data_IF_532634774790
#
_entry.id   IF_532634774790
#
_cell.length_a   1.000
_cell.length_b   1.000
_cell.length_c   1.000
_cell.angle_alpha   90.00
_cell.angle_beta   90.00
_cell.angle_gamma   90.00
#
_symmetry.space_group_name_H-M   'P 1'
#
loop_
_entity.id
_entity.type
_entity.pdbx_description
1 polymer ?
#
# COMPACT_ATOMS: atom_id res chain seq x y z
N UNK A 1 -31.63 7.33 -54.23
CA UNK A 1 -30.38 7.92 -53.01
C UNK A 1 -29.34 7.24 -53.51
N UNK A 2 -28.64 7.00 -54.32
CA UNK A 2 -27.07 6.52 -54.50
C UNK A 2 -26.25 5.95 -53.52
N UNK A 3 -25.47 5.21 -53.03
CA UNK A 3 -24.77 5.42 -51.84
C UNK A 3 -23.39 6.08 -52.45
N UNK A 4 -22.56 6.67 -51.44
CA UNK A 4 -21.46 7.54 -52.23
C UNK A 4 -20.15 6.73 -52.31
N UNK A 5 -19.69 6.03 -53.30
CA UNK A 5 -18.71 5.48 -53.83
C UNK A 5 -17.38 5.13 -52.91
N UNK A 6 -17.54 6.13 -52.85
CA UNK A 6 -15.95 6.27 -51.55
C UNK A 6 -16.27 6.60 -50.47
N UNK A 7 -16.14 5.45 -49.47
CA UNK A 7 -16.14 5.57 -47.58
C UNK A 7 -15.55 6.19 -47.59
N UNK A 8 -15.72 7.51 -46.49
CA UNK A 8 -14.97 8.00 -45.55
C UNK A 8 -13.13 7.29 -45.30
N UNK A 9 -12.21 7.56 -45.76
CA UNK A 9 -11.16 7.42 -45.38
C UNK A 9 -11.05 6.69 -43.69
N UNK A 10 -11.56 7.18 -43.01
CA UNK A 10 -12.08 6.46 -41.76
C UNK A 10 -12.38 5.29 -41.48
N UNK A 11 -13.71 5.44 -42.21
CA UNK A 11 -14.37 3.89 -43.04
C UNK A 11 -13.60 2.97 -43.52
N UNK A 12 -12.91 3.11 -44.40
CA UNK A 12 -12.23 2.35 -45.61
C UNK A 12 -10.77 1.73 -43.87
N UNK A 13 -10.33 2.26 -43.28
CA UNK A 13 -9.31 2.18 -41.76
C UNK A 13 -9.98 1.52 -41.04
N UNK A 14 -11.52 1.72 -40.63
CA UNK A 14 -11.84 0.57 -39.72
C UNK A 14 -12.45 -0.88 -40.74
N UNK A 15 -12.58 -0.30 -41.78
CA UNK A 15 -12.94 -1.28 -42.71
C UNK A 15 -11.34 -2.58 -42.92
N UNK A 16 -10.27 -2.00 -43.10
CA UNK A 16 -9.22 -2.42 -43.65
C UNK A 16 -8.73 -3.27 -41.66
N UNK A 17 -8.83 -2.42 -40.74
CA UNK A 17 -8.50 -3.18 -39.38
C UNK A 17 -9.57 -4.07 -39.02
N UNK A 18 -10.69 -4.83 -39.38
CA UNK A 18 -11.35 -5.67 -38.78
C UNK A 18 -10.89 -6.62 -38.10
N UNK A 19 -10.95 -6.76 -36.79
CA UNK A 19 -10.12 -7.57 -35.73
C UNK A 19 -8.68 -7.14 -35.54
N UNK A 20 -8.64 -6.15 -35.21
CA UNK A 20 -7.21 -5.34 -34.95
C UNK A 20 -7.62 -4.72 -33.44
N UNK A 21 -6.59 -4.60 -32.55
CA UNK A 21 -6.55 -3.36 -31.57
C UNK A 21 -5.41 -2.59 -31.88
N UNK A 22 -5.61 -1.31 -31.17
CA UNK A 22 -5.00 -0.38 -31.40
C UNK A 22 -4.35 0.04 -29.55
N UNK A 23 -3.12 0.40 -29.57
CA UNK A 23 -2.70 0.35 -28.12
C UNK A 23 -2.47 1.78 -28.22
N UNK A 24 -2.37 2.21 -27.08
CA UNK A 24 -1.94 3.67 -26.29
C UNK A 24 -1.60 3.28 -24.75
N UNK A 25 -0.77 4.73 -25.10
CA UNK A 25 0.37 4.93 -23.29
C UNK A 25 -1.12 6.00 -22.93
N UNK A 26 -1.38 5.84 -21.64
CA UNK A 26 -2.00 6.94 -20.58
C UNK A 26 -1.16 7.72 -20.74
N UNK A 27 -1.41 9.34 -20.35
CA UNK A 27 -0.59 10.40 -19.96
C UNK A 27 0.48 10.53 -18.94
N UNK A 28 -0.27 9.93 -17.92
CA UNK A 28 0.99 9.64 -16.60
C UNK A 28 1.62 8.57 -16.91
N UNK A 29 2.08 7.09 -17.83
CA UNK A 29 2.45 6.57 -18.44
C UNK A 29 3.85 7.15 -19.26
N UNK A 30 3.39 8.16 -19.65
CA UNK A 30 4.45 8.51 -20.72
C UNK A 30 5.24 9.69 -19.88
N UNK A 31 4.61 10.23 -19.21
CA UNK A 31 5.26 11.48 -18.66
C UNK A 31 6.15 10.69 -17.45
N UNK A 32 5.78 9.39 -17.48
CA UNK A 32 6.98 8.32 -16.01
C UNK A 32 8.12 8.27 -16.70
N UNK A 33 7.46 8.05 -18.46
CA UNK A 33 8.70 7.29 -18.95
C UNK A 33 8.85 5.63 -18.72
N UNK A 34 10.13 5.12 -19.91
CA UNK A 34 10.48 3.74 -19.26
C UNK A 34 11.61 3.98 -19.00
N UNK A 35 11.66 3.08 -17.60
CA UNK A 35 13.06 2.75 -17.12
C UNK A 35 14.40 2.54 -17.59
N UNK A 36 15.37 3.12 -17.93
CA UNK A 36 16.63 2.91 -18.10
C UNK A 36 17.53 1.92 -17.71
N UNK A 37 16.74 0.79 -16.83
CA UNK A 37 17.30 -0.41 -16.67
C UNK A 37 17.07 -0.83 -17.77
N UNK A 38 18.56 -1.90 -17.21
CA UNK A 38 18.49 -2.95 -18.77
C UNK A 38 17.98 -4.11 -18.95
N UNK A 39 16.52 -4.15 -17.78
CA UNK A 39 15.87 -5.39 -17.63
C UNK A 39 14.43 -4.16 -18.70
N UNK A 40 13.94 -3.70 -17.96
CA UNK A 40 12.67 -2.92 -18.43
C UNK A 40 13.58 -1.98 -19.98
N UNK A 41 14.41 -1.96 -20.35
CA UNK A 41 14.91 -1.66 -21.45
C UNK A 41 14.72 -2.77 -22.72
N UNK A 42 15.17 -3.76 -22.22
CA UNK A 42 15.35 -5.41 -22.88
C UNK A 42 13.22 -5.33 -23.06
N UNK A 43 12.83 -5.26 -22.18
CA UNK A 43 11.38 -5.76 -22.22
C UNK A 43 11.03 -4.54 -23.50
N UNK A 44 10.94 -3.34 -23.29
CA UNK A 44 10.56 -2.34 -24.45
C UNK A 44 10.96 -2.69 -25.49
N UNK A 45 12.00 -3.20 -25.74
CA UNK A 45 12.92 -4.27 -27.13
C UNK A 45 12.18 -5.03 -27.36
N UNK A 46 11.72 -6.16 -26.88
CA UNK A 46 10.72 -7.06 -27.63
C UNK A 46 9.87 -6.96 -27.55
N UNK A 47 9.22 -5.72 -26.81
CA UNK A 47 7.76 -5.48 -27.07
C UNK A 47 7.52 -4.13 -28.32
N UNK A 48 8.93 -3.90 -28.89
CA UNK A 48 8.97 -2.67 -29.81
C UNK A 48 7.82 -2.40 -30.68
N UNK A 49 7.20 -3.85 -31.32
CA UNK A 49 6.12 -4.23 -32.22
C UNK A 49 4.80 -3.82 -31.74
N UNK A 50 4.56 -4.03 -30.51
CA UNK A 50 3.16 -4.24 -29.62
C UNK A 50 3.12 -2.43 -29.34
N UNK A 51 4.41 -1.97 -28.39
CA UNK A 51 4.54 -0.52 -27.68
C UNK A 51 4.78 0.77 -28.52
N UNK A 52 4.05 1.67 -28.64
CA UNK A 52 4.31 2.72 -29.04
C UNK A 52 5.41 3.26 -28.73
N UNK A 53 6.79 3.05 -29.06
CA UNK A 53 8.30 3.32 -28.81
C UNK A 53 8.91 4.32 -29.70
N UNK A 54 9.58 5.38 -28.76
CA UNK A 54 10.86 5.81 -30.07
C UNK A 54 12.20 5.52 -29.54
N UNK A 55 13.55 6.15 -29.83
CA UNK A 55 14.72 6.18 -29.38
C UNK A 55 14.83 7.78 -29.05
N UNK A 56 15.14 7.86 -28.09
CA UNK A 56 15.77 9.12 -27.01
C UNK A 56 17.21 8.50 -26.97
N UNK A 57 18.43 9.35 -27.24
CA UNK A 57 19.64 9.97 -26.17
C UNK A 57 19.42 10.61 -25.01
N UNK A 58 20.25 9.58 -24.13
CA UNK A 58 19.89 9.96 -22.50
C UNK A 58 21.09 10.65 -22.46
N UNK A 59 21.50 11.30 -21.11
CA UNK A 59 22.29 12.24 -20.65
C UNK A 59 23.79 12.04 -20.63
N UNK A 60 23.59 10.41 -20.79
CA UNK A 60 24.70 9.72 -21.02
C UNK A 60 25.72 9.43 -22.34
N UNK A 61 24.87 10.06 -23.57
CA UNK A 61 24.63 9.67 -24.94
C UNK A 61 24.21 8.42 -25.19
N UNK A 62 23.57 7.40 -24.35
CA UNK A 62 23.28 5.97 -24.87
C UNK A 62 21.70 6.11 -25.32
N UNK A 63 21.41 5.43 -26.73
CA UNK A 63 20.01 5.35 -26.89
C UNK A 63 19.08 4.23 -26.37
N UNK A 64 18.35 4.85 -25.88
CA UNK A 64 17.11 4.23 -24.98
C UNK A 64 15.35 4.29 -25.46
N UNK A 65 14.69 3.17 -25.38
CA UNK A 65 13.74 3.28 -25.58
C UNK A 65 12.19 4.22 -24.48
N UNK A 66 11.65 5.24 -24.97
CA UNK A 66 10.79 6.15 -24.53
C UNK A 66 9.05 5.60 -25.18
N UNK A 67 8.38 5.73 -24.30
CA UNK A 67 6.95 6.05 -24.66
C UNK A 67 6.61 6.92 -25.80
N UNK A 68 6.28 6.91 -26.43
CA UNK A 68 5.04 8.07 -27.68
C UNK A 68 4.14 8.65 -27.35
N UNK A 69 4.17 10.08 -27.35
CA UNK A 69 3.19 11.05 -26.92
C UNK A 69 1.90 10.58 -26.92
N UNK A 70 1.05 10.49 -26.34
CA UNK A 70 -0.13 9.89 -26.28
C UNK A 70 -1.33 10.62 -27.20
N UNK A 71 -0.83 12.02 -27.42
CA UNK A 71 -1.48 12.55 -28.33
C UNK A 71 -1.20 12.46 -30.06
N UNK A 72 0.03 11.35 -30.46
CA UNK A 72 0.67 11.49 -31.57
C UNK A 72 -0.30 9.80 -32.04
N UNK A 73 0.23 9.63 -33.39
CA UNK A 73 -0.65 8.61 -34.20
C UNK A 73 -0.12 7.27 -33.27
N UNK A 74 -1.18 6.54 -32.52
CA UNK A 74 -0.63 5.69 -31.76
C UNK A 74 -1.21 4.15 -32.61
N UNK A 75 -0.54 3.37 -33.17
CA UNK A 75 -0.71 2.17 -33.83
C UNK A 75 0.39 1.11 -34.22
N UNK A 76 -0.10 -0.15 -33.07
CA UNK A 76 0.47 -1.15 -33.34
C UNK A 76 -0.28 -1.82 -33.15
N UNK A 77 -1.32 -2.62 -34.33
CA UNK A 77 -1.93 -3.73 -34.93
C UNK A 77 -1.80 -4.79 -34.56
N UNK A 78 -2.75 -5.05 -33.88
CA UNK A 78 -2.18 -6.33 -32.97
C UNK A 78 -3.62 -7.60 -33.09
N UNK A 79 -2.95 -9.31 -33.38
CA UNK A 79 -4.25 -9.97 -33.27
C UNK A 79 -4.05 -10.45 -31.47
N UNK A 80 -5.46 -11.06 -31.69
CA UNK A 80 -5.69 -11.64 -30.29
C UNK A 80 -4.95 -12.22 -29.29
N UNK A 81 -3.91 -13.30 -29.94
CA UNK A 81 -2.61 -14.16 -29.63
C UNK A 81 -1.51 -13.39 -28.80
N UNK A 82 -1.19 -12.21 -29.94
CA UNK A 82 0.13 -11.42 -29.26
C UNK A 82 -0.78 -10.47 -28.15
N UNK A 83 -1.46 -10.36 -27.70
CA UNK A 83 -2.09 -9.94 -26.67
C UNK A 83 -2.42 -10.52 -25.69
N UNK A 84 -2.80 -11.83 -26.01
CA UNK A 84 -2.42 -12.78 -24.62
C UNK A 84 -0.94 -12.80 -24.22
N UNK A 85 -0.16 -12.56 -25.09
CA UNK A 85 1.38 -13.22 -25.13
C UNK A 85 1.83 -11.91 -24.27
N UNK A 86 1.67 -10.54 -24.54
CA UNK A 86 1.62 -9.67 -24.10
C UNK A 86 1.45 -9.41 -22.41
N UNK A 87 0.11 -9.86 -22.44
CA UNK A 87 -0.41 -9.33 -21.16
C UNK A 87 0.29 -10.24 -20.03
N UNK A 88 0.47 -11.91 -20.36
CA UNK A 88 1.63 -12.46 -19.58
C UNK A 88 3.09 -11.86 -18.97
N UNK A 89 3.54 -10.78 -19.54
CA UNK A 89 4.30 -10.12 -19.50
C UNK A 89 4.35 -9.20 -18.09
N UNK A 90 2.63 -8.74 -17.71
CA UNK A 90 2.75 -8.28 -16.80
C UNK A 90 2.93 -9.16 -15.07
N UNK A 91 3.04 -10.10 -15.20
CA UNK A 91 3.29 -11.18 -14.32
C UNK A 91 4.83 -11.53 -14.22
N UNK A 92 5.85 -10.92 -14.35
CA UNK A 92 7.07 -10.30 -14.17
C UNK A 92 7.99 -9.60 -13.67
N UNK A 93 7.01 -9.05 -12.40
CA UNK A 93 7.54 -7.75 -11.77
C UNK A 93 7.35 -6.19 -12.66
N UNK A 94 6.12 -6.18 -13.47
CA UNK A 94 6.01 -5.13 -13.96
C UNK A 94 5.46 -3.99 -13.45
N UNK A 95 5.91 -2.42 -13.67
CA UNK A 95 5.36 -1.21 -12.62
C UNK A 95 4.00 -0.63 -13.76
N UNK A 96 3.75 -1.66 -14.89
CA UNK A 96 2.43 -0.81 -15.44
C UNK A 96 1.36 -1.68 -15.32
N UNK A 97 0.50 -1.01 -15.86
CA UNK A 97 -0.89 -1.71 -16.12
C UNK A 97 -1.80 -1.83 -17.74
N UNK A 98 -2.66 -2.60 -18.15
CA UNK A 98 -3.09 -2.31 -19.12
C UNK A 98 -4.60 -2.51 -19.09
N UNK A 99 -5.37 -1.82 -19.89
CA UNK A 99 -6.56 -2.90 -20.13
C UNK A 99 -6.98 -2.97 -21.63
N UNK A 100 -7.85 -3.61 -21.98
CA UNK A 100 -8.16 -4.33 -23.56
C UNK A 100 -10.09 -3.47 -23.11
N UNK A 101 -9.93 -2.68 -24.40
CA UNK A 101 -11.37 -2.46 -24.46
C UNK A 101 -11.99 -2.73 -25.85
N UNK A 102 -13.17 -2.99 -26.16
CA UNK A 102 -13.86 -3.52 -27.20
C UNK A 102 -13.42 -4.73 -28.15
N UNK A 103 -13.68 -5.45 -28.84
CA UNK A 103 -13.49 -6.45 -29.66
C UNK A 103 -13.99 -8.19 -28.73
N UNK A 104 -13.01 -9.06 -29.05
CA UNK A 104 -12.96 -10.42 -28.30
C UNK A 104 -12.46 -10.61 -26.88
N UNK A 105 -11.55 -9.64 -27.06
CA UNK A 105 -10.43 -9.60 -25.63
C UNK A 105 -10.91 -8.65 -24.33
N UNK A 106 -12.58 -7.92 -25.02
CA UNK A 106 -12.91 -6.87 -24.16
C UNK A 106 -12.55 -7.24 -22.36
N UNK A 107 -12.45 -6.49 -21.67
CA UNK A 107 -12.47 -6.24 -20.24
C UNK A 107 -11.35 -7.39 -19.69
N UNK A 108 -10.49 -7.70 -20.58
CA UNK A 108 -9.08 -8.28 -20.24
C UNK A 108 -8.07 -7.36 -19.48
N UNK A 109 -7.52 -7.47 -18.28
CA UNK A 109 -6.67 -6.45 -17.67
C UNK A 109 -5.65 -6.77 -17.15
N UNK A 110 -4.56 -6.27 -16.96
CA UNK A 110 -3.12 -6.63 -16.81
C UNK A 110 -3.10 -5.94 -15.32
N UNK A 111 -2.77 -5.91 -14.38
CA UNK A 111 -1.53 -5.20 -13.49
C UNK A 111 -0.11 -6.41 -13.33
N UNK A 112 0.72 -5.49 -13.67
CA UNK A 112 2.05 -6.12 -12.94
C UNK A 112 2.33 -5.88 -11.42
N UNK A 113 2.70 -6.90 -10.71
CA UNK A 113 3.41 -7.16 -8.63
C UNK A 113 3.95 -6.09 -8.54
N UNK A 114 4.96 -5.16 -9.20
CA UNK A 114 5.32 -4.07 -8.80
C UNK A 114 4.48 -2.79 -8.97
N UNK A 115 3.22 -2.85 -9.64
CA UNK A 115 2.63 -1.34 -9.43
C UNK A 115 2.44 -0.86 -8.46
N UNK A 116 2.51 0.29 -8.20
CA UNK A 116 1.89 0.85 -6.89
C UNK A 116 0.85 0.87 -6.03
N UNK A 117 -0.01 0.14 -7.06
CA UNK A 117 -1.50 0.10 -6.63
C UNK A 117 -1.56 -1.99 -6.44
N UNK A 118 -0.62 -2.46 -6.57
CA UNK A 118 -1.08 -3.93 -6.66
C UNK A 118 -1.03 -4.32 -4.97
N UNK A 119 -2.19 -4.90 -4.61
CA UNK A 119 -2.56 -5.27 -3.19
C UNK A 119 -2.20 -6.89 -3.07
N UNK A 120 -1.47 -7.49 -4.05
CA UNK A 120 -1.13 -9.17 -3.79
C UNK A 120 0.59 -9.41 -3.88
N UNK A 121 0.96 -9.96 -3.23
CA UNK A 121 2.37 -10.77 -3.52
C UNK A 121 3.09 -10.09 -2.51
N UNK A 122 2.37 -9.35 -0.73
CA UNK A 122 2.99 -9.11 -0.07
C UNK A 122 3.40 -10.98 0.79
N UNK A 123 4.60 -10.78 1.60
CA UNK A 123 4.89 -12.04 2.05
C UNK A 123 3.40 -12.31 3.54
N UNK A 124 3.05 -11.17 3.66
CA UNK A 124 1.49 -11.45 4.75
C UNK A 124 0.46 -11.56 4.32
N UNK A 125 0.28 -11.59 3.19
CA UNK A 125 -1.16 -11.55 2.35
C UNK A 125 -2.08 -12.50 2.60
N UNK A 126 -1.54 -14.13 2.70
CA UNK A 126 -2.21 -15.03 3.59
C UNK A 126 -3.06 -14.66 4.84
N UNK A 127 -2.97 -13.59 5.68
CA UNK A 127 -3.39 -13.19 6.69
C UNK A 127 -4.75 -12.41 5.92
N UNK A 128 -4.36 -11.53 5.07
CA UNK A 128 -5.57 -10.59 4.48
C UNK A 128 -6.42 -11.14 3.41
N UNK A 129 -6.25 -12.57 3.12
CA UNK A 129 -7.01 -13.58 2.61
C UNK A 129 -8.14 -14.42 3.24
N UNK A 130 -7.22 -14.92 4.63
CA UNK A 130 -7.43 -15.50 5.47
C UNK A 130 -9.15 -14.43 6.42
N UNK A 131 -8.72 -13.28 6.16
CA UNK A 131 -9.70 -12.55 6.99
C UNK A 131 -10.62 -12.27 5.81
N UNK A 132 -10.35 -11.69 4.76
CA UNK A 132 -11.08 -11.62 3.32
C UNK A 132 -11.97 -13.09 3.51
N UNK A 133 -11.76 -14.23 3.50
CA UNK A 133 -12.36 -15.12 3.09
C UNK A 133 -13.48 -16.35 4.19
N UNK A 134 -12.45 -16.00 5.86
CA UNK A 134 -13.44 -16.53 6.98
C UNK A 134 -14.42 -15.53 7.34
N UNK A 135 -13.87 -14.43 7.17
CA UNK A 135 -14.72 -13.25 8.31
C UNK A 135 -15.41 -12.17 7.14
N UNK A 136 -14.88 -11.49 5.97
CA UNK A 136 -15.75 -10.87 5.57
C UNK A 136 -16.52 -11.20 4.67
N UNK A 137 -16.30 -12.45 3.44
CA UNK A 137 -17.26 -12.80 2.73
C UNK A 137 -18.13 -13.20 3.36
N UNK A 138 -18.73 -14.43 4.47
CA UNK A 138 -19.44 -14.60 5.05
C UNK A 138 -20.53 -13.64 5.78
N UNK A 139 -19.83 -12.58 6.45
CA UNK A 139 -20.89 -11.36 6.93
C UNK A 139 -21.38 -10.45 5.84
N UNK A 140 -20.91 -10.57 4.39
CA UNK A 140 -21.44 -9.86 3.47
C UNK A 140 -22.15 -8.67 3.48
N UNK A 141 -20.72 -7.68 3.86
CA UNK A 141 -20.96 -6.40 4.22
C UNK A 141 -20.62 -5.39 3.44
N UNK A 142 -20.74 -4.62 2.60
CA UNK A 142 -20.17 -3.48 1.82
C UNK A 142 -18.47 -3.21 2.60
N UNK A 143 -17.81 -2.65 1.64
CA UNK A 143 -16.67 -2.22 1.94
C UNK A 143 -17.06 -1.31 3.07
N UNK A 144 -17.55 -0.25 2.88
CA UNK A 144 -17.76 0.76 3.42
C UNK A 144 -18.25 0.71 4.90
N UNK A 145 -18.57 -0.44 5.47
CA UNK A 145 -19.46 -1.02 6.71
C UNK A 145 -18.36 -1.69 7.42
N UNK A 146 -17.65 -2.48 6.36
CA UNK A 146 -16.10 -3.11 7.16
C UNK A 146 -15.09 -1.94 7.17
N UNK A 147 -14.99 -0.83 6.76
CA UNK A 147 -14.09 0.17 7.02
C UNK A 147 -14.27 0.69 8.10
N UNK A 148 -15.97 1.34 8.41
CA UNK A 148 -16.84 2.13 9.54
C UNK A 148 -16.27 1.14 10.81
N UNK A 149 -16.73 -0.55 10.43
CA UNK A 149 -16.86 -1.00 11.67
C UNK A 149 -15.23 -1.26 12.41
N UNK A 150 -14.25 -1.40 11.70
CA UNK A 150 -12.51 -1.53 12.00
C UNK A 150 -12.39 -0.49 12.51
N UNK A 151 -12.60 1.24 11.82
CA UNK A 151 -12.22 2.26 12.25
C UNK A 151 -13.09 2.59 13.59
N UNK A 152 -14.31 2.09 14.39
CA UNK A 152 -15.29 1.96 15.26
C UNK A 152 -14.12 1.73 16.48
N UNK A 153 -13.79 -0.07 16.17
CA UNK A 153 -13.37 -1.00 16.91
C UNK A 153 -12.08 -0.09 17.44
N UNK A 154 -11.31 0.27 16.37
CA UNK A 154 -9.74 0.58 16.83
C UNK A 154 -10.15 1.87 17.61
N UNK A 155 -10.68 2.81 16.94
CA UNK A 155 -10.76 4.15 17.77
C UNK A 155 -11.41 3.81 19.20
N UNK A 156 -12.35 2.89 19.73
CA UNK A 156 -12.45 2.66 21.17
C UNK A 156 -11.23 1.85 21.70
N UNK A 157 -10.58 1.19 20.66
CA UNK A 157 -9.44 0.57 21.86
C UNK A 157 -8.30 1.28 21.88
N UNK A 158 -7.81 2.53 21.05
CA UNK A 158 -6.94 3.40 20.83
C UNK A 158 -7.17 4.54 21.80
N UNK A 159 -8.61 5.03 22.25
CA UNK A 159 -9.18 5.69 23.26
C UNK A 159 -9.38 5.63 24.71
N UNK A 160 -9.44 4.19 24.59
CA UNK A 160 -9.69 2.96 25.99
C UNK A 160 -8.18 2.97 26.56
N UNK A 161 -7.78 2.65 26.16
CA UNK A 161 -6.06 2.42 26.49
C UNK A 161 -5.30 3.42 26.96
N UNK A 162 -5.49 4.77 26.36
CA UNK A 162 -4.97 5.71 26.48
C UNK A 162 -5.37 6.28 27.83
N UNK A 163 -6.85 6.40 28.01
CA UNK A 163 -7.79 6.74 29.47
C UNK A 163 -7.30 6.19 30.76
N UNK A 164 -7.30 4.34 30.17
CA UNK A 164 -7.12 3.46 31.52
C UNK A 164 -5.09 3.57 31.76
N UNK A 165 -4.46 3.96 30.74
CA UNK A 165 -2.91 4.07 31.05
C UNK A 165 -2.97 5.28 32.38
N UNK A 166 -3.26 6.37 31.58
CA UNK A 166 -3.27 7.46 32.52
C UNK A 166 -3.43 7.50 34.00
N UNK A 167 -5.10 6.66 33.70
CA UNK A 167 -5.80 6.22 35.23
C UNK A 167 -4.98 4.77 36.36
N UNK A 168 -4.70 4.20 35.62
CA UNK A 168 -3.88 3.39 36.76
C UNK A 168 -2.36 3.90 36.59
N UNK A 169 -1.49 4.62 35.77
CA UNK A 169 -0.47 4.99 36.33
C UNK A 169 -0.64 6.19 37.41
N UNK A 170 -1.50 6.81 37.34
CA UNK A 170 -1.76 7.78 38.59
C UNK A 170 -1.69 7.31 40.22
N UNK A 171 -2.79 6.09 39.86
CA UNK A 171 -2.26 5.59 41.22
C UNK A 171 -1.18 5.05 41.64
N UNK A 172 -0.31 4.42 40.90
CA UNK A 172 0.67 3.65 41.18
C UNK A 172 1.99 4.58 41.53
N UNK A 173 1.70 6.30 41.64
CA UNK A 173 2.49 7.40 41.80
C UNK A 173 2.51 8.06 43.10
N UNK A 174 3.57 8.38 43.70
CA UNK A 174 3.29 8.82 45.24
C UNK A 174 3.16 10.56 44.65
N UNK A 175 2.30 10.82 45.95
CA UNK A 175 1.33 12.29 45.40
C UNK A 175 2.85 13.43 45.95
N UNK A 176 3.90 13.06 46.57
CA UNK A 176 5.50 14.02 47.16
C UNK A 176 6.12 14.14 45.82
N UNK A 177 6.15 13.03 44.86
CA UNK A 177 7.00 13.58 43.82
C UNK A 177 6.20 12.98 42.31
N UNK A 178 4.66 13.52 42.11
CA UNK A 178 4.09 13.16 41.17
C UNK A 178 4.71 13.89 39.64
N UNK A 179 5.09 15.31 40.16
CA UNK A 179 6.00 16.26 38.80
C UNK A 179 7.22 15.32 37.77
N UNK A 180 8.04 14.71 38.99
CA UNK A 180 8.53 13.60 37.98
C UNK A 180 8.46 12.48 37.46
N UNK A 181 7.71 11.60 38.40
CA UNK A 181 7.27 11.00 37.05
C UNK A 181 6.47 10.84 36.24
N UNK A 182 5.32 12.18 35.99
CA UNK A 182 4.36 12.49 35.31
C UNK A 182 5.76 12.95 33.72
N UNK A 183 6.49 13.05 34.75
CA UNK A 183 7.72 14.12 33.21
C UNK A 183 8.15 12.58 33.01
N UNK A 184 8.87 11.77 33.45
CA UNK A 184 9.03 10.60 32.67
C UNK A 184 7.94 9.93 32.11
N UNK A 185 6.76 9.59 32.55
CA UNK A 185 5.20 9.41 31.05
C UNK A 185 5.32 10.28 30.23
N UNK A 186 5.52 11.09 30.32
CA UNK A 186 5.66 12.04 29.03
C UNK A 186 6.42 11.97 28.52
N UNK A 187 7.39 11.92 28.42
CA UNK A 187 9.10 11.52 27.91
C UNK A 187 8.98 10.32 27.11
N UNK A 188 8.32 9.30 27.82
CA UNK A 188 8.67 7.82 27.36
C UNK A 188 7.28 8.15 26.32
N UNK A 189 6.08 8.99 26.38
CA UNK A 189 5.12 8.91 25.19
C UNK A 189 5.89 9.42 24.30
N UNK A 190 6.68 10.84 24.15
CA UNK A 190 7.40 11.26 23.40
C UNK A 190 8.07 10.37 22.26
N UNK A 191 8.63 9.57 22.88
CA UNK A 191 10.15 8.84 22.37
C UNK A 191 9.22 7.71 21.45
N UNK A 192 7.99 6.86 22.50
CA UNK A 192 6.73 6.00 21.73
C UNK A 192 6.29 6.43 20.12
N UNK A 193 6.33 7.99 20.34
CA UNK A 193 5.72 8.57 18.93
C UNK A 193 6.64 9.00 18.28
N UNK A 194 8.41 8.79 18.53
CA UNK A 194 9.23 8.81 17.20
C UNK A 194 9.51 7.28 16.99
N UNK A 195 9.72 6.55 18.05
CA UNK A 195 10.08 4.83 17.58
C UNK A 195 9.04 4.42 16.58
N UNK A 196 7.52 4.78 16.63
CA UNK A 196 6.54 3.89 15.97
C UNK A 196 6.23 4.11 14.68
N UNK A 197 6.80 5.50 14.59
CA UNK A 197 6.56 6.05 12.80
C UNK A 197 8.08 5.04 12.15
N UNK A 198 9.16 5.14 13.12
CA UNK A 198 10.35 5.03 12.41
C UNK A 198 10.88 3.48 12.20
N UNK A 199 10.32 2.76 12.61
CA UNK A 199 10.14 1.16 13.33
C UNK A 199 9.12 0.74 11.95
N UNK A 200 8.16 1.38 11.62
CA UNK A 200 7.09 1.22 10.71
C UNK A 200 7.25 1.77 9.22
N UNK A 201 7.86 3.25 9.22
CA UNK A 201 8.45 3.44 8.06
C UNK A 201 9.93 2.44 7.71
N UNK A 202 10.76 2.33 8.20
CA UNK A 202 12.11 0.83 7.77
C UNK A 202 11.70 -0.31 7.39
N UNK A 203 10.86 -0.56 8.41
CA UNK A 203 9.91 -2.00 7.77
C UNK A 203 8.97 -1.86 6.00
N UNK A 204 8.49 -0.40 5.90
CA UNK A 204 7.81 -0.33 4.73
C UNK A 204 8.44 -0.51 3.56
N UNK A 205 9.40 0.35 4.01
CA UNK A 205 10.59 0.49 3.03
C UNK A 205 11.43 -0.99 2.66
N UNK A 206 11.52 -1.43 3.28
CA UNK A 206 12.38 -2.68 3.38
C UNK A 206 11.90 -4.05 2.72
N UNK A 207 10.44 -4.16 3.14
CA UNK A 207 9.74 -5.41 2.75
C UNK A 207 8.17 -4.55 1.86
N UNK A 208 7.30 -4.71 2.54
CA UNK A 208 5.99 -3.61 2.39
C UNK A 208 5.13 -3.39 3.33
N UNK A 209 4.19 -2.48 2.80
CA UNK A 209 2.81 -1.38 3.79
C UNK A 209 2.58 -2.41 5.04
N UNK A 210 1.82 -3.69 4.32
CA UNK A 210 1.40 -4.90 5.10
C UNK A 210 2.44 -5.50 6.29
N UNK A 211 3.85 -5.38 6.43
CA UNK A 211 5.10 -6.04 6.75
C UNK A 211 5.27 -4.85 8.15
N UNK A 212 5.00 -3.50 7.39
CA UNK A 212 4.69 -2.55 8.76
C UNK A 212 3.66 -2.27 9.33
N UNK A 213 2.49 -2.42 8.38
CA UNK A 213 1.46 -2.44 10.01
C UNK A 213 1.66 -3.66 11.02
N UNK A 214 1.96 -5.09 10.11
CA UNK A 214 2.40 -6.28 10.94
C UNK A 214 3.39 -5.77 12.54
N UNK A 215 3.65 -4.82 12.12
CA UNK A 215 5.19 -4.41 12.79
C UNK A 215 4.60 -3.68 14.61
N UNK A 216 3.74 -3.10 14.54
CA UNK A 216 2.74 -2.21 15.34
C UNK A 216 2.25 -3.07 15.77
N UNK A 217 1.26 -4.51 14.81
CA UNK A 217 0.45 -4.87 15.70
C UNK A 217 1.39 -5.74 16.47
N UNK A 218 2.77 -6.68 16.75
CA UNK A 218 3.62 -7.00 17.17
C UNK A 218 3.92 -6.43 18.28
N UNK A 219 3.98 -5.09 18.36
CA UNK A 219 4.30 -3.83 19.11
C UNK A 219 3.50 -3.79 20.61
N UNK A 220 2.41 -3.87 19.76
CA UNK A 220 0.94 -3.90 20.63
C UNK A 220 0.77 -5.16 21.48
N UNK A 221 0.86 -6.06 21.01
CA UNK A 221 1.38 -7.75 21.96
C UNK A 221 2.40 -7.81 22.76
N UNK A 222 3.84 -7.11 22.20
CA UNK A 222 4.68 -7.56 23.03
C UNK A 222 4.49 -6.23 24.86
N UNK A 223 3.69 -5.29 23.95
CA UNK A 223 3.23 -3.94 25.27
C UNK A 223 2.16 -4.94 26.01
N UNK A 224 0.98 -5.72 25.46
CA UNK A 224 -0.05 -6.15 26.26
C UNK A 224 0.44 -7.64 27.02
N UNK A 225 1.51 -8.51 26.55
CA UNK A 225 1.95 -9.58 27.33
C UNK A 225 3.14 -9.13 28.70
N UNK A 226 3.45 -7.86 28.28
CA UNK A 226 4.54 -7.27 29.63
C UNK A 226 3.72 -6.75 30.41
N UNK A 227 2.33 -6.60 30.16
CA UNK A 227 1.36 -5.84 31.24
C UNK A 227 0.94 -6.73 32.28
N UNK A 228 1.14 -8.31 31.49
CA UNK A 228 0.28 -9.48 32.74
C UNK A 228 1.67 -9.46 34.18
N UNK A 229 2.59 -8.62 33.87
CA UNK A 229 4.04 -8.75 35.04
C UNK A 229 3.83 -7.44 35.77
N UNK A 230 2.88 -6.54 35.14
CA UNK A 230 2.43 -5.67 36.72
C UNK A 230 1.82 -6.02 37.30
N UNK A 231 1.73 -5.56 38.76
CA UNK A 231 1.19 -5.62 39.59
C UNK A 231 1.07 -3.99 40.51
N UNK A 232 -0.55 -3.90 40.55
CA UNK A 232 -0.78 -2.60 40.64
C UNK A 232 -1.21 -2.32 41.53
N UNK A 233 -1.27 -3.34 43.01
CA UNK A 233 -1.49 -3.16 44.07
C UNK A 233 0.10 -3.22 45.04
N UNK A 234 0.71 -3.90 44.60
CA UNK A 234 1.93 -3.77 44.95
C UNK A 234 2.66 -2.29 44.54
N UNK A 235 2.42 -1.42 43.49
CA UNK A 235 2.78 -0.35 43.04
C UNK A 235 2.02 0.51 43.97
N UNK A 236 0.80 0.21 44.36
CA UNK A 236 0.34 1.50 44.76
C UNK A 236 0.59 1.58 46.54
N UNK A 237 1.27 0.35 47.16
CA UNK A 237 1.96 0.20 48.34
C UNK A 237 3.25 0.98 48.36
N UNK A 238 3.59 0.74 47.47
CA UNK A 238 5.35 1.28 46.86
C UNK A 238 5.12 2.65 47.27
N UNK A 239 3.83 3.00 46.58
CA UNK A 239 3.69 5.01 46.76
C UNK A 239 3.36 5.61 47.48
N UNK A 240 2.46 4.82 48.84
CA UNK A 240 2.00 5.18 49.80
C UNK A 240 3.11 5.22 50.77
N UNK A 241 3.81 3.70 50.91
CA UNK A 241 5.22 3.81 51.64
C UNK A 241 6.16 4.93 51.57
N UNK A 242 6.69 5.34 50.43
CA UNK A 242 7.28 6.58 50.02
C UNK A 242 6.81 7.95 50.22
N UNK A 243 4.95 8.62 49.91
CA UNK A 243 5.05 9.55 50.89
C UNK A 243 4.81 9.57 51.87
N UNK A 244 4.66 8.43 52.64
CA UNK A 244 4.94 8.25 54.14
C UNK A 244 6.13 8.48 55.16
N UNK A 245 6.96 8.30 54.18
CA UNK A 245 8.75 8.29 54.05
C UNK A 245 8.92 9.98 54.24
N UNK A 246 8.34 10.48 53.14
CA UNK A 246 8.70 11.88 52.45
C UNK A 246 7.94 12.90 53.43
N UNK A 247 6.60 12.26 54.14
CA UNK A 247 6.13 13.62 54.94
C UNK A 247 6.12 13.03 56.64
N UNK A 248 7.16 11.75 56.54
CA UNK A 248 7.53 11.49 58.46
C UNK A 248 6.49 11.30 59.26
N UNK A 249 5.20 10.17 58.73
CA UNK A 249 4.07 9.69 58.82
C UNK A 249 4.50 8.06 58.92
N UNK A 250 4.36 7.30 60.34
CA UNK A 250 4.16 5.98 59.93
C UNK A 250 3.15 5.46 60.21
N UNK A 251 3.45 4.48 58.77
CA UNK A 251 2.07 3.33 58.23
C UNK A 251 2.03 2.20 59.32
N UNK A 252 1.40 2.13 60.61
CA UNK A 252 0.71 1.73 61.76
C UNK A 252 -0.29 1.15 60.65
#
# INVERSE_FOLDING_TARGET
STPNPNPSIWLQQRLAGKGQYIVSVGDGTYENGLSQSAGEQAWGSEWSDVLPLHFVENEAGDTIYEFDNPTGPSSAVLNDSRISDFTATFDEGSRLSMSVQGGGLSGTTALGDDHPTSLGDGPLDFVSEAVRDNLWKPIGFGVFMQFLLLGCMAGALLGGSQGLARSIFGQMVPETRSAEFFGFFGFFGRVAAIIGPLLYGTLTVMYDSRVGIASICVLIVIGSVMMKWVDVDDGRRAAMEEDARNRGISLD
#
